data_IF_285870435662
#
_entry.id   IF_285870435662
#
_cell.length_a   1.000
_cell.length_b   1.000
_cell.length_c   1.000
_cell.angle_alpha   90.00
_cell.angle_beta   90.00
_cell.angle_gamma   90.00
#
_symmetry.space_group_name_H-M   'P 1'
#
loop_
_entity.id
_entity.type
_entity.pdbx_description
1 polymer ?
#
# COMPACT_ATOMS: atom_id res chain seq x y z
N UNK A 1 6.09 4.47 5.41
CA UNK A 1 6.91 3.17 5.10
C UNK A 1 7.41 2.48 6.14
N UNK A 2 7.44 1.32 6.33
CA UNK A 2 7.99 0.40 7.31
C UNK A 2 8.34 -0.38 6.47
N UNK A 3 9.46 -1.13 6.90
CA UNK A 3 10.17 -2.89 6.64
C UNK A 3 9.15 -3.71 6.69
N UNK A 4 8.36 -4.24 6.53
CA UNK A 4 7.97 -5.31 6.86
C UNK A 4 8.57 -6.79 6.27
N UNK A 5 8.69 -7.94 7.14
CA UNK A 5 8.88 -9.58 7.03
C UNK A 5 7.61 -10.14 6.47
N UNK A 6 7.53 -10.31 5.36
CA UNK A 6 6.33 -11.53 4.58
C UNK A 6 6.62 -13.11 4.21
N UNK A 7 6.46 -13.78 4.83
CA UNK A 7 6.50 -15.16 4.11
C UNK A 7 8.03 -15.31 3.51
N UNK A 8 8.98 -14.95 4.65
CA UNK A 8 10.22 -14.76 4.41
C UNK A 8 10.41 -13.68 4.29
N UNK A 9 10.16 -13.01 3.16
CA UNK A 9 10.64 -11.62 2.26
C UNK A 9 10.44 -10.69 2.80
N UNK A 10 11.64 -9.52 2.62
CA UNK A 10 11.14 -7.97 3.01
C UNK A 10 10.54 -7.38 2.51
N UNK A 11 9.66 -6.72 2.40
CA UNK A 11 9.06 -5.66 1.55
C UNK A 11 8.59 -4.29 2.36
N UNK A 12 8.90 -3.19 1.72
CA UNK A 12 8.62 -1.96 2.31
C UNK A 12 7.10 -1.51 2.07
N UNK A 13 6.11 -1.71 2.95
CA UNK A 13 5.20 -1.33 3.34
C UNK A 13 4.34 0.34 3.44
N UNK A 14 3.65 0.33 2.40
CA UNK A 14 2.85 2.00 2.16
C UNK A 14 1.66 1.74 3.28
N UNK A 15 1.78 1.74 4.77
CA UNK A 15 0.57 1.91 5.59
C UNK A 15 0.30 3.69 5.82
N UNK A 16 -1.08 4.19 5.94
CA UNK A 16 -1.35 5.42 6.51
C UNK A 16 -2.48 4.92 7.27
N UNK A 17 -2.90 6.14 8.32
CA UNK A 17 -3.71 6.14 8.90
C UNK A 17 -4.10 7.42 9.46
N UNK A 18 -5.23 7.57 9.93
CA UNK A 18 -5.86 9.19 9.35
C UNK A 18 -7.35 9.02 10.52
N UNK A 19 -7.42 10.22 11.57
CA UNK A 19 -8.53 10.21 12.22
C UNK A 19 -10.35 9.97 11.81
N UNK A 20 -11.13 9.56 12.08
CA UNK A 20 -12.32 9.04 11.76
C UNK A 20 -12.82 10.58 11.34
N UNK A 21 -12.37 11.75 11.50
CA UNK A 21 -13.46 13.29 11.29
C UNK A 21 -12.57 13.33 9.80
N UNK A 22 -11.83 12.67 9.56
CA UNK A 22 -11.04 12.92 8.21
C UNK A 22 -11.50 12.19 7.06
N UNK A 23 -11.96 10.95 7.33
CA UNK A 23 -12.34 9.79 6.23
C UNK A 23 -13.32 10.60 5.34
N UNK A 24 -13.39 9.75 4.15
CA UNK A 24 -13.63 10.63 3.28
C UNK A 24 -13.57 11.39 2.09
N UNK A 25 -12.56 12.28 2.38
CA UNK A 25 -12.01 13.59 1.79
C UNK A 25 -10.90 13.24 0.92
N UNK A 26 -10.57 11.78 0.63
CA UNK A 26 -9.32 11.60 -0.72
C UNK A 26 -8.41 11.87 -0.01
N UNK A 27 -7.65 12.42 1.32
CA UNK A 27 -6.93 12.46 1.58
C UNK A 27 -6.02 11.18 2.00
N UNK A 28 -5.55 10.05 2.52
CA UNK A 28 -5.04 9.17 2.08
C UNK A 28 -5.03 8.71 1.23
N UNK A 29 -5.83 8.63 0.12
CA UNK A 29 -5.50 8.52 -1.64
C UNK A 29 -4.42 9.33 -1.77
N UNK A 30 -4.29 10.82 -1.74
CA UNK A 30 -3.10 11.91 -2.03
C UNK A 30 -2.18 11.41 -1.24
N UNK A 31 -2.26 11.61 -0.25
CA UNK A 31 -1.14 11.46 0.74
C UNK A 31 -0.22 9.47 -0.14
N UNK A 32 -0.65 8.62 -0.26
CA UNK A 32 -0.42 7.27 -0.45
C UNK A 32 -0.35 7.69 -2.61
N UNK A 33 -0.41 8.53 -3.16
CA UNK A 33 0.42 9.09 -4.24
C UNK A 33 1.88 9.34 -4.20
N UNK A 34 1.51 10.38 -3.10
CA UNK A 34 2.74 11.21 -3.28
C UNK A 34 3.79 9.89 -2.57
N UNK A 35 3.34 9.19 -1.55
CA UNK A 35 4.95 8.17 -1.10
C UNK A 35 5.01 7.47 -2.33
N UNK A 36 4.11 6.68 -2.88
CA UNK A 36 4.10 5.45 -3.47
C UNK A 36 5.32 6.50 -4.96
N UNK A 37 4.96 7.78 -5.43
CA UNK A 37 5.56 8.47 -6.73
C UNK A 37 7.08 8.36 -5.82
N UNK A 38 7.10 9.37 -4.85
CA UNK A 38 8.39 9.55 -4.02
C UNK A 38 9.57 8.05 -3.84
N UNK A 39 8.37 7.51 -3.61
CA UNK A 39 9.19 6.02 -3.16
C UNK A 39 10.05 4.98 -4.43
N UNK A 40 8.88 4.88 -5.62
CA UNK A 40 9.94 4.98 -7.06
C UNK A 40 10.53 5.77 -7.86
N UNK A 41 10.56 7.18 -7.47
CA UNK A 41 11.24 7.65 -7.83
C UNK A 41 12.23 8.49 -7.46
N UNK A 42 12.59 8.53 -6.63
CA UNK A 42 13.25 9.03 -5.10
C UNK A 42 14.44 8.16 -4.55
N UNK A 43 13.72 7.04 -4.02
CA UNK A 43 14.02 5.74 -3.40
C UNK A 43 14.44 4.79 -4.36
N UNK A 44 14.12 4.91 -5.62
CA UNK A 44 14.29 3.51 -6.46
C UNK A 44 14.29 2.30 -5.83
N UNK A 45 12.70 2.09 -5.03
CA UNK A 45 12.15 0.90 -4.65
C UNK A 45 11.88 0.01 -6.03
N UNK A 46 12.02 -1.08 -6.04
CA UNK A 46 11.23 -1.98 -7.10
C UNK A 46 9.77 -2.16 -6.89
N UNK A 47 9.11 -2.74 -5.59
CA UNK A 47 8.11 -2.66 -5.24
C UNK A 47 7.38 -2.38 -3.95
N UNK A 48 6.04 -2.13 -3.68
CA UNK A 48 5.66 -1.56 -2.28
C UNK A 48 4.26 -2.33 -2.38
N UNK A 49 4.01 -2.52 -0.76
CA UNK A 49 3.22 -3.60 -0.58
C UNK A 49 1.93 -2.60 0.39
N UNK A 50 0.69 -3.16 0.76
CA UNK A 50 -0.04 -2.65 1.72
C UNK A 50 -0.61 -4.05 2.48
N UNK A 51 -0.58 -3.94 3.79
CA UNK A 51 -0.95 -4.91 4.54
C UNK A 51 -2.16 -4.41 4.91
N UNK A 52 -3.82 -5.10 4.67
CA UNK A 52 -4.87 -4.99 5.08
C UNK A 52 -5.66 -5.64 5.32
N UNK A 53 -6.65 -5.39 6.25
CA UNK A 53 -7.37 -6.13 7.45
C UNK A 53 -8.52 -6.75 5.79
N UNK A 54 -9.04 -7.93 5.58
CA UNK A 54 -10.15 -8.17 4.28
C UNK A 54 -11.42 -7.46 4.61
N UNK A 55 -11.46 -7.23 5.77
CA UNK A 55 -13.05 -6.22 6.11
C UNK A 55 -12.67 -4.61 6.76
N UNK A 56 -11.82 -4.69 5.87
CA UNK A 56 -11.21 -2.63 6.02
C UNK A 56 -10.96 -2.61 4.43
N UNK A 57 -12.79 -2.79 3.99
CA UNK A 57 -12.85 -2.16 2.70
C UNK A 57 -12.26 -0.52 2.24
N UNK A 58 -12.03 0.70 3.21
CA UNK A 58 -12.00 1.86 3.13
C UNK A 58 -10.26 1.78 2.42
N UNK A 59 -9.84 0.91 3.34
CA UNK A 59 -8.17 0.80 2.81
C UNK A 59 -8.26 -0.19 1.68
N UNK A 60 -8.15 -0.81 1.56
CA UNK A 60 -8.73 -1.82 0.41
C UNK A 60 -9.05 -0.74 -0.78
N UNK A 61 -9.68 0.13 -0.70
CA UNK A 61 -10.23 1.06 -1.89
C UNK A 61 -9.20 2.07 -2.07
N UNK A 62 -8.32 2.51 -1.12
CA UNK A 62 -7.63 3.47 -1.28
C UNK A 62 -6.52 2.45 -2.18
N UNK A 63 -5.53 1.22 -1.57
CA UNK A 63 -4.89 0.99 -1.76
C UNK A 63 -5.27 0.56 -3.49
N UNK A 64 -5.99 0.09 -4.10
CA UNK A 64 -6.54 -0.05 -5.74
C UNK A 64 -6.63 1.43 -6.35
N UNK A 65 -6.86 2.46 -5.71
CA UNK A 65 -7.05 3.88 -6.45
C UNK A 65 -5.25 4.18 -6.51
N UNK A 66 -4.62 3.68 -5.88
CA UNK A 66 -2.87 4.15 -5.75
C UNK A 66 -2.14 3.16 -6.84
N UNK A 67 -3.32 2.07 -7.42
CA UNK A 67 -3.06 1.15 -8.59
C UNK A 67 -1.95 -0.42 -7.94
N UNK A 68 -2.31 -0.06 -6.27
CA UNK A 68 -2.12 -1.56 -6.39
C UNK A 68 -3.09 -2.73 -6.15
N UNK A 69 -2.64 -4.42 -6.82
CA UNK A 69 -3.37 -5.04 -7.19
C UNK A 69 -3.65 -6.09 -5.85
N UNK A 70 -4.52 -6.25 -5.40
CA UNK A 70 -4.64 -7.62 -4.55
C UNK A 70 -4.33 -8.87 -5.14
N UNK A 71 -2.81 -9.26 -4.71
CA UNK A 71 -2.34 -10.50 -5.04
C UNK A 71 -2.69 -11.43 -4.36
N UNK A 72 -2.70 -11.91 -3.16
CA UNK A 72 -2.94 -12.84 -2.10
C UNK A 72 -2.97 -12.90 -0.87
N UNK A 73 -3.62 -13.79 -0.09
CA UNK A 73 -3.72 -13.67 1.18
C UNK A 73 -2.50 -14.33 2.46
N UNK A 74 -1.84 -13.80 3.43
CA UNK A 74 -0.86 -13.64 3.72
C UNK A 74 -1.66 -13.94 5.61
N UNK A 75 -0.09 -14.40 6.44
CA UNK A 75 -0.74 -14.40 7.31
C UNK A 75 0.63 -13.63 8.39
N UNK A 76 -0.09 -12.32 8.99
CA UNK A 76 0.83 -11.37 9.69
C UNK A 76 0.30 -10.98 10.97
N UNK A 77 1.17 -11.35 11.96
CA UNK A 77 1.00 -11.18 13.44
C UNK A 77 0.17 -12.25 13.74
N UNK A 78 -0.39 -13.64 12.89
CA UNK A 78 -1.36 -14.34 13.82
C UNK A 78 -2.27 -13.96 13.04
N UNK A 79 -2.60 -12.64 11.72
CA UNK A 79 -3.67 -12.67 11.58
C UNK A 79 -3.89 -12.67 10.27
N UNK A 80 -5.16 -13.13 9.67
CA UNK A 80 -5.20 -13.48 8.63
C UNK A 80 -5.74 -11.74 7.43
N UNK A 81 -4.71 -11.46 6.77
CA UNK A 81 -4.62 -10.49 5.56
C UNK A 81 -4.27 -10.72 4.47
N UNK A 82 -4.71 -9.32 3.84
CA UNK A 82 -4.70 -8.97 2.37
C UNK A 82 -3.40 -8.17 2.20
N UNK A 83 -2.69 -9.06 0.89
CA UNK A 83 -1.82 -7.58 0.53
C UNK A 83 -1.84 -7.45 -0.59
N UNK A 84 -1.72 -6.24 -0.42
CA UNK A 84 -2.17 -5.48 -2.26
C UNK A 84 -0.69 -5.05 -2.33
N UNK A 85 0.20 -5.24 -3.76
CA UNK A 85 1.47 -5.10 -4.06
C UNK A 85 1.31 -4.22 -5.41
N UNK A 86 2.55 -3.79 -5.43
CA UNK A 86 2.60 -2.42 -6.80
C UNK A 86 4.10 -2.68 -7.09
N UNK A 87 4.46 -2.93 -8.19
CA UNK A 87 5.91 -3.07 -8.91
C UNK A 87 6.00 -1.98 -9.80
N UNK A 88 7.33 -1.24 -9.55
CA UNK A 88 7.68 -0.23 -10.56
C UNK A 88 7.18 -0.22 -11.86
N UNK A 89 7.94 -1.56 -12.43
CA UNK A 89 7.40 -1.54 -13.52
C UNK A 89 6.08 -1.77 -14.22
N UNK A 90 5.12 -1.48 -13.59
CA UNK A 90 2.99 -0.79 -13.71
C UNK A 90 3.19 0.71 -13.98
N UNK A 91 3.82 1.58 -12.97
CA UNK A 91 3.56 2.56 -12.63
C UNK A 91 3.90 3.13 -14.00
N UNK A 92 3.08 3.87 -14.64
CA UNK A 92 3.69 4.79 -15.52
C UNK A 92 4.09 5.77 -15.29
N UNK A 93 4.75 6.87 -15.63
CA UNK A 93 5.56 7.82 -14.84
C UNK A 93 4.07 8.91 -15.39
N UNK A 94 3.78 9.61 -14.67
CA UNK A 94 3.09 11.06 -14.70
C UNK A 94 4.30 12.17 -15.69
N UNK A 95 4.21 12.37 -17.24
CA UNK A 95 4.88 13.39 -17.45
C UNK A 95 4.00 14.51 -17.38
#
# INVERSE_FOLDING_TARGET
MINQEIDEHKHVELGYRLATAYWGKGLATEASLAIRDYAFEMLGLDDLISIIDPKNVRSAGVALKVGMTSNRGAIFHGQHVQIYELNRLVVKPYM
#
